data_IF_279289024458
#
_entry.id   IF_279289024458
#
_cell.length_a   1.000
_cell.length_b   1.000
_cell.length_c   1.000
_cell.angle_alpha   90.00
_cell.angle_beta   90.00
_cell.angle_gamma   90.00
#
_symmetry.space_group_name_H-M   'P 1'
#
loop_
_entity.id
_entity.type
_entity.pdbx_description
1 polymer ?
#
# COMPACT_ATOMS: atom_id res chain seq x y z
N UNK A 1 0.30 -29.35 -9.45
CA UNK A 1 -0.47 -27.97 -9.63
C UNK A 1 -0.45 -27.47 -8.41
N UNK A 2 -0.17 -26.14 -8.35
CA UNK A 2 -0.08 -25.56 -7.14
C UNK A 2 -1.48 -24.22 -7.05
N UNK A 3 -2.17 -24.52 -6.05
CA UNK A 3 -3.34 -23.94 -5.54
C UNK A 3 -2.81 -22.53 -5.11
N UNK A 4 -2.82 -20.97 -5.12
CA UNK A 4 -2.78 -19.98 -4.31
C UNK A 4 -3.89 -19.25 -4.19
N UNK A 5 -4.28 -18.92 -2.79
CA UNK A 5 -5.60 -18.02 -2.63
C UNK A 5 -4.90 -16.93 -1.71
N UNK A 6 -5.97 -16.28 -2.17
CA UNK A 6 -6.02 -14.85 -1.45
C UNK A 6 -7.47 -14.49 -1.21
N UNK A 7 -8.13 -13.85 0.23
CA UNK A 7 -9.17 -13.75 0.54
C UNK A 7 -9.91 -12.46 1.05
N UNK A 8 -10.32 -10.94 1.18
CA UNK A 8 -10.32 -10.05 1.45
C UNK A 8 -12.04 -9.95 1.16
N UNK A 9 -12.46 -8.75 2.08
CA UNK A 9 -13.73 -8.04 2.34
C UNK A 9 -13.85 -7.39 1.19
N UNK A 10 -15.27 -7.37 0.77
CA UNK A 10 -15.82 -6.62 -0.17
C UNK A 10 -15.91 -5.15 0.00
N UNK A 11 -16.03 -5.14 0.79
CA UNK A 11 -16.13 -3.69 1.74
C UNK A 11 -14.00 -2.68 0.96
N UNK A 12 -13.88 -3.51 0.98
CA UNK A 12 -12.01 -3.15 0.24
C UNK A 12 -12.12 -2.74 -1.39
N UNK A 13 -13.67 -2.65 -1.97
CA UNK A 13 -13.46 -2.39 -3.28
C UNK A 13 -14.02 -0.59 -3.09
N UNK A 14 -14.17 -0.62 -2.27
CA UNK A 14 -14.95 0.86 -1.28
C UNK A 14 -13.89 2.08 -2.10
N UNK A 15 -13.93 2.94 -2.80
CA UNK A 15 -13.34 4.29 -3.43
C UNK A 15 -13.32 5.35 -1.59
N UNK A 16 -12.23 6.31 -1.85
CA UNK A 16 -12.22 6.74 -0.71
C UNK A 16 -10.77 7.24 -0.17
N UNK A 17 -10.62 7.36 1.04
CA UNK A 17 -9.06 7.50 1.94
C UNK A 17 -9.08 6.75 2.38
N UNK A 18 -7.93 5.67 2.26
CA UNK A 18 -7.48 4.27 3.27
C UNK A 18 -6.22 4.89 3.74
N UNK A 19 -5.81 3.98 5.03
CA UNK A 19 -4.52 3.44 4.81
C UNK A 19 -4.52 2.36 4.61
N UNK A 20 -2.84 1.89 4.53
CA UNK A 20 -2.73 0.19 4.73
C UNK A 20 -1.26 -0.16 5.04
N UNK A 21 -0.91 -0.99 5.43
CA UNK A 21 0.57 -1.42 6.09
C UNK A 21 0.85 -3.15 5.01
N UNK A 22 1.69 -3.51 4.25
CA UNK A 22 1.94 -4.47 3.93
C UNK A 22 3.28 -4.81 4.87
N UNK A 23 3.50 -5.84 5.12
CA UNK A 23 4.18 -6.79 5.73
C UNK A 23 4.59 -7.98 4.91
N UNK A 24 5.82 -7.90 4.29
CA UNK A 24 6.83 -8.64 3.22
C UNK A 24 7.68 -9.40 3.88
N UNK A 25 7.85 -10.37 4.19
CA UNK A 25 8.43 -11.70 4.73
C UNK A 25 8.91 -12.29 3.39
N UNK A 26 10.51 -12.44 3.48
CA UNK A 26 11.69 -13.04 2.43
C UNK A 26 11.57 -14.40 3.17
N UNK A 27 10.94 -15.63 2.35
CA UNK A 27 10.81 -17.12 2.57
C UNK A 27 12.37 -17.53 3.08
N UNK A 28 13.58 -17.94 2.51
CA UNK A 28 15.07 -18.65 2.72
C UNK A 28 14.96 -17.49 3.73
N UNK A 29 15.56 -15.87 3.83
CA UNK A 29 16.25 -15.67 4.67
C UNK A 29 15.52 -15.04 6.24
N UNK A 30 14.49 -14.81 6.44
CA UNK A 30 13.66 -14.53 6.89
C UNK A 30 13.25 -12.77 7.76
N UNK A 31 13.99 -12.25 6.54
CA UNK A 31 14.18 -10.74 6.58
C UNK A 31 12.50 -10.66 6.71
N UNK A 32 12.17 -9.54 7.51
CA UNK A 32 10.99 -8.71 7.26
C UNK A 32 11.23 -7.28 6.90
N UNK A 33 10.02 -6.98 6.47
CA UNK A 33 9.90 -5.50 5.95
C UNK A 33 8.44 -4.69 5.47
N UNK A 34 8.68 -3.39 5.68
CA UNK A 34 7.11 -2.73 6.36
C UNK A 34 7.04 -2.04 5.15
N UNK A 35 5.69 -1.62 4.71
CA UNK A 35 5.22 -0.81 3.49
C UNK A 35 4.25 -0.14 4.00
N UNK A 36 4.38 1.28 4.43
CA UNK A 36 2.76 1.82 4.53
C UNK A 36 2.96 2.76 3.53
N UNK A 37 1.41 2.79 3.34
CA UNK A 37 0.54 3.30 2.17
C UNK A 37 -0.46 4.18 2.12
N UNK A 38 -1.42 4.76 1.19
CA UNK A 38 -2.62 5.10 1.43
C UNK A 38 -2.81 5.35 -0.16
N UNK A 39 -4.66 5.31 0.00
CA UNK A 39 -5.38 6.11 -1.06
C UNK A 39 -5.70 7.73 -1.10
N UNK A 40 -5.90 8.33 -2.28
CA UNK A 40 -6.19 9.44 -2.31
C UNK A 40 -5.00 9.88 -2.83
N UNK A 41 -5.61 10.32 -4.57
CA UNK A 41 -3.96 10.32 -5.11
C UNK A 41 -3.43 11.73 -5.34
N UNK A 42 -2.63 12.28 -5.32
CA UNK A 42 -1.64 13.31 -5.45
C UNK A 42 -1.79 14.24 -6.97
N UNK A 43 -2.52 13.71 -7.65
CA UNK A 43 -2.20 14.33 -9.20
C UNK A 43 -4.17 14.39 -9.72
N UNK A 44 -4.90 13.57 -9.28
CA UNK A 44 -6.42 13.62 -9.49
C UNK A 44 -7.31 13.82 -7.88
N UNK A 45 -8.23 13.99 -8.39
CA UNK A 45 -9.51 13.99 -7.07
C UNK A 45 -10.04 12.72 -6.88
N UNK A 46 -9.28 11.38 -7.39
CA UNK A 46 -9.96 10.38 -7.64
C UNK A 46 -9.14 9.34 -6.33
N UNK A 47 -10.17 8.97 -5.16
CA UNK A 47 -9.58 8.29 -4.09
C UNK A 47 -9.67 6.74 -4.51
N UNK A 48 -9.08 6.03 -4.94
CA UNK A 48 -9.10 4.78 -5.08
C UNK A 48 -9.51 3.82 -4.32
N UNK A 49 -9.32 2.48 -4.34
CA UNK A 49 -9.38 1.84 -2.97
C UNK A 49 -8.56 0.50 -3.08
N UNK A 50 -8.25 0.87 -1.31
CA UNK A 50 -7.14 -0.57 -1.33
C UNK A 50 -7.06 -1.38 -2.18
N UNK A 51 -7.83 -2.17 -2.91
CA UNK A 51 -7.59 -3.59 -3.27
C UNK A 51 -7.00 -2.89 -4.85
N UNK A 52 -7.65 -2.06 -5.34
CA UNK A 52 -7.23 -1.25 -6.89
C UNK A 52 -5.64 -1.26 -7.07
N UNK A 53 -5.52 -0.06 -5.52
CA UNK A 53 -4.36 0.21 -5.55
C UNK A 53 -2.78 -0.82 -5.35
N UNK A 54 -3.45 -2.26 -4.50
CA UNK A 54 -2.64 -3.00 -4.29
C UNK A 54 -1.91 -4.03 -5.38
N UNK A 55 -3.15 -4.41 -6.40
CA UNK A 55 -2.60 -5.08 -7.92
C UNK A 55 -1.99 -4.05 -8.78
N UNK A 56 -1.78 -2.66 -8.70
CA UNK A 56 -1.00 -1.61 -9.31
C UNK A 56 0.39 -1.99 -8.53
N UNK A 57 0.40 -1.95 -7.07
CA UNK A 57 1.52 -2.04 -6.54
C UNK A 57 2.79 -3.18 -6.94
N UNK A 58 1.88 -4.35 -6.94
CA UNK A 58 2.41 -5.76 -7.27
C UNK A 58 2.69 -5.61 -8.50
N UNK A 59 2.67 -5.03 -9.77
CA UNK A 59 2.96 -5.22 -10.94
C UNK A 59 4.29 -5.09 -11.35
N UNK A 60 5.26 -6.65 -11.77
CA UNK A 60 6.47 -6.43 -12.02
C UNK A 60 6.43 -5.96 -13.20
N UNK A 61 5.58 -5.55 -14.05
CA UNK A 61 6.34 -5.24 -15.63
C UNK A 61 7.19 -4.32 -15.60
N UNK A 62 8.07 -4.23 -16.07
CA UNK A 62 9.13 -3.24 -16.27
C UNK A 62 8.73 -1.75 -16.31
N UNK A 63 7.72 -1.44 -17.25
CA UNK A 63 6.57 -0.16 -17.68
C UNK A 63 5.97 0.24 -16.81
N UNK A 64 5.62 -0.62 -15.61
CA UNK A 64 4.39 -0.62 -14.93
C UNK A 64 4.61 0.81 -14.25
N UNK A 65 3.29 1.70 -14.47
CA UNK A 65 2.86 2.76 -13.42
C UNK A 65 2.64 2.48 -12.33
N UNK A 66 2.71 3.26 -11.62
CA UNK A 66 2.58 3.16 -9.80
C UNK A 66 2.91 1.72 -8.98
N UNK A 67 4.22 0.73 -9.42
CA UNK A 67 4.62 0.48 -8.79
C UNK A 67 5.30 -0.02 -7.74
N UNK A 68 5.23 1.09 -7.03
CA UNK A 68 6.46 1.68 -6.18
C UNK A 68 6.51 0.54 -5.16
N UNK A 69 5.78 -0.45 -4.54
CA UNK A 69 6.43 -1.37 -3.39
C UNK A 69 7.22 -2.10 -3.97
N UNK A 70 7.03 -2.68 -5.41
CA UNK A 70 7.46 -4.12 -6.38
C UNK A 70 9.14 -3.14 -6.59
N UNK A 71 9.15 -1.51 -6.92
CA UNK A 71 10.64 -0.91 -6.96
C UNK A 71 11.33 -0.37 -5.74
N UNK A 72 10.36 -0.48 -4.66
CA UNK A 72 11.19 -0.85 -3.41
C UNK A 72 12.14 -2.02 -3.15
N UNK A 73 10.99 -3.06 -3.27
CA UNK A 73 11.50 -4.48 -2.70
C UNK A 73 13.03 -4.88 -3.80
N UNK A 74 12.83 -4.46 -4.82
CA UNK A 74 13.85 -4.81 -6.09
C UNK A 74 15.06 -3.73 -5.77
N UNK A 75 14.93 -2.42 -4.68
CA UNK A 75 16.04 -2.05 -4.79
C UNK A 75 16.65 -2.40 -3.50
N UNK A 76 15.88 -2.75 -2.74
CA UNK A 76 16.48 -3.66 -1.02
C UNK A 76 16.95 -5.16 -1.93
N UNK A 77 17.15 -5.54 -3.16
CA UNK A 77 18.03 -6.82 -3.80
C UNK A 77 17.02 -8.29 -3.48
N UNK A 78 15.72 -7.88 -3.01
CA UNK A 78 14.81 -8.78 -3.00
C UNK A 78 14.17 -9.08 -4.19
N UNK A 79 13.62 -10.65 -4.31
CA UNK A 79 12.82 -11.33 -5.39
C UNK A 79 11.13 -10.97 -5.17
N UNK A 80 10.55 -10.45 -5.65
CA UNK A 80 9.08 -10.44 -5.19
C UNK A 80 8.49 -11.52 -4.95
N UNK A 81 8.89 -12.66 -6.02
CA UNK A 81 8.20 -13.28 -5.96
C UNK A 81 8.48 -14.63 -5.01
N UNK A 82 9.55 -13.91 -4.70
CA UNK A 82 10.25 -14.90 -3.53
C UNK A 82 9.39 -14.52 -1.64
N UNK A 83 9.11 -13.77 -2.23
CA UNK A 83 8.41 -12.62 -0.91
C UNK A 83 7.02 -13.40 -0.52
N UNK A 84 6.75 -13.23 0.42
CA UNK A 84 5.21 -13.31 1.52
C UNK A 84 4.66 -12.10 1.84
N UNK A 85 3.53 -11.82 1.31
CA UNK A 85 2.50 -10.55 1.46
C UNK A 85 0.94 -10.67 2.38
N UNK A 86 1.00 -9.72 3.08
CA UNK A 86 0.13 -9.82 4.40
C UNK A 86 -0.17 -8.13 4.13
N UNK A 87 -1.29 -7.96 3.91
CA UNK A 87 -1.98 -6.36 4.27
C UNK A 87 -2.59 -6.30 5.41
N UNK A 88 -2.85 -5.52 6.16
CA UNK A 88 -3.91 -4.51 6.74
C UNK A 88 -4.25 -3.38 6.27
N UNK A 89 -5.75 -2.99 6.38
CA UNK A 89 -6.27 -1.65 5.51
C UNK A 89 -7.46 -1.18 6.36
N UNK A 90 -7.40 -0.07 7.13
CA UNK A 90 -8.09 0.88 7.56
C UNK A 90 -8.90 1.33 6.63
N UNK A 91 -10.31 1.83 6.74
CA UNK A 91 -10.86 2.50 6.10
C UNK A 91 -12.43 1.98 5.07
N UNK A 92 -12.95 2.73 4.48
CA UNK A 92 -12.63 4.66 4.08
C UNK A 92 -12.51 4.81 5.36
N UNK A 93 -11.58 5.79 5.95
CA UNK A 93 -11.17 7.55 6.84
C UNK A 93 -12.16 8.34 6.45
N UNK A 94 -12.22 8.78 5.15
CA UNK A 94 -12.90 9.81 4.60
C UNK A 94 -13.64 9.02 3.19
N UNK A 95 -14.91 9.51 2.95
CA UNK A 95 -15.38 9.19 1.68
C UNK A 95 -14.35 9.77 0.36
N UNK A 96 -14.63 9.20 -0.61
CA UNK A 96 -14.08 10.11 -2.25
C UNK A 96 -15.00 11.50 -2.03
N UNK A 97 -13.95 12.18 -2.41
CA UNK A 97 -14.45 13.96 -2.42
C UNK A 97 -15.02 14.12 -3.92
N UNK A 98 -15.85 15.03 -4.07
CA UNK A 98 -16.15 15.50 -5.53
C UNK A 98 -15.14 16.62 -6.52
N UNK A 99 -14.70 17.20 -5.25
CA UNK A 99 -13.95 18.73 -6.13
C UNK A 99 -12.42 18.09 -5.63
N UNK A 100 -11.39 18.63 -6.43
CA UNK A 100 -10.12 18.55 -6.08
C UNK A 100 -9.46 19.35 -4.92
N UNK A 101 -9.94 20.34 -4.18
CA UNK A 101 -10.04 21.05 -3.70
C UNK A 101 -9.95 20.57 -2.33
N UNK A 102 -11.45 20.01 -2.31
CA UNK A 102 -11.53 19.25 -0.80
C UNK A 102 -10.93 17.57 -0.76
N UNK A 103 -10.13 17.37 -1.95
CA UNK A 103 -9.88 16.05 -2.09
C UNK A 103 -7.98 15.91 -1.82
N UNK A 104 -7.60 17.43 -1.66
CA UNK A 104 -6.39 17.71 -1.11
C UNK A 104 -6.45 18.58 0.54
N UNK A 105 -7.39 18.80 1.07
CA UNK A 105 -7.57 18.42 2.16
C UNK A 105 -7.91 17.27 3.03
N UNK A 106 -8.55 16.28 2.55
CA UNK A 106 -8.19 14.83 3.22
C UNK A 106 -7.39 14.31 3.08
N UNK A 107 -6.69 14.08 1.90
CA UNK A 107 -5.47 13.82 1.33
C UNK A 107 -4.09 14.23 2.35
N UNK A 108 -4.25 15.47 2.72
CA UNK A 108 -2.71 15.80 3.51
C UNK A 108 -2.99 15.13 4.73
N UNK A 109 -4.79 15.43 5.56
CA UNK A 109 -4.25 14.52 6.66
C UNK A 109 -4.13 12.96 6.71
N UNK A 110 -4.77 12.01 5.70
CA UNK A 110 -4.13 10.57 5.20
C UNK A 110 -2.67 10.51 4.93
N UNK A 111 -2.29 11.48 4.24
CA UNK A 111 -0.34 11.22 4.05
C UNK A 111 -0.11 11.71 5.37
N UNK A 112 -0.71 12.64 6.56
CA UNK A 112 0.15 13.10 7.89
C UNK A 112 -0.10 11.67 8.35
N UNK A 113 -0.89 10.89 8.42
CA UNK A 113 -0.79 9.56 9.26
C UNK A 113 -0.45 8.36 7.96
N UNK A 114 -0.33 8.48 7.13
CA UNK A 114 0.87 7.62 6.78
C UNK A 114 2.39 8.24 7.32
N UNK A 115 2.71 8.90 7.27
CA UNK A 115 4.19 9.29 7.61
C UNK A 115 4.27 8.75 8.66
N UNK A 116 3.16 9.46 10.06
CA UNK A 116 3.33 8.87 11.10
C UNK A 116 3.55 7.45 11.66
N UNK A 117 2.49 7.05 10.85
CA UNK A 117 2.47 4.94 10.92
C UNK A 117 3.87 4.55 10.29
N UNK A 118 4.50 4.92 9.39
CA UNK A 118 5.78 4.90 8.90
C UNK A 118 7.31 5.35 9.97
N UNK A 119 6.59 5.96 10.05
CA UNK A 119 7.75 6.74 11.45
C UNK A 119 7.97 5.70 13.27
N UNK A 120 6.40 5.66 12.89
CA UNK A 120 6.34 4.77 14.67
C UNK A 120 7.03 3.29 14.20
N UNK A 121 6.70 2.62 12.66
CA UNK A 121 7.47 1.54 12.26
C UNK A 121 8.72 1.51 12.69
N UNK A 122 9.07 2.63 12.16
CA UNK A 122 10.75 2.74 12.04
C UNK A 122 11.41 2.65 13.85
N UNK A 123 10.37 3.47 14.64
CA UNK A 123 10.48 3.63 15.75
C UNK A 123 10.93 2.35 17.14
N UNK A 124 10.11 1.68 16.37
CA UNK A 124 9.99 0.23 17.04
C UNK A 124 11.36 -1.05 16.17
N UNK A 125 12.15 -0.65 15.52
CA UNK A 125 13.05 -1.26 15.23
C UNK A 125 12.80 -1.72 13.56
N UNK A 126 11.49 -1.95 13.10
CA UNK A 126 11.18 -2.05 11.93
C UNK A 126 11.81 -1.28 10.37
N UNK A 127 11.97 -2.40 9.42
CA UNK A 127 12.52 -1.87 8.23
C UNK A 127 11.16 -1.39 7.45
N UNK A 128 11.15 -0.17 7.15
CA UNK A 128 9.71 0.33 6.18
C UNK A 128 10.63 0.85 4.98
N UNK A 129 10.26 0.42 3.99
CA UNK A 129 10.29 0.48 2.58
C UNK A 129 10.27 1.81 1.62
#
# INVERSE_FOLDING_TARGET
MNLYQASFSGQMLNRGFWLYVWRIRHKKTKSEYWYVGRTGDSSSANASSPLGRLSQHLNIKTNAKGNTLVRNILKVGLDPAKCQFKLASVGPIFPEQESFPEHVTYRNIVAALEAEIAHEFRSQGHTVL
#
